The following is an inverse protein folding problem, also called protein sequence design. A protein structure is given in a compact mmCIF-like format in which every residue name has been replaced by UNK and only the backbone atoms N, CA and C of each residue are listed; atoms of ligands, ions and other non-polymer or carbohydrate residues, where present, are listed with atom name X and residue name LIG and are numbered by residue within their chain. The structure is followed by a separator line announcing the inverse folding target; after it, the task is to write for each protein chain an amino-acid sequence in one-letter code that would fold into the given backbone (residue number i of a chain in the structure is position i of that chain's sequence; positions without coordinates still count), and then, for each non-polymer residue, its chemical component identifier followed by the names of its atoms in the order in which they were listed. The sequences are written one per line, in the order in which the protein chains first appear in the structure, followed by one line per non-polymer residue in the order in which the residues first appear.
data_IF_586596537253
#
_entry.id   IF_586596537253
#
_cell.length_a   1.000
_cell.length_b   1.000
_cell.length_c   1.000
_cell.angle_alpha   90.00
_cell.angle_beta   90.00
_cell.angle_gamma   90.00
#
_symmetry.space_group_name_H-M   'P 1'
#
loop_
_entity.id
_entity.type
_entity.pdbx_description
1 polymer ?
#
# COMPACT_ATOMS: atom_id res chain seq x y z
N UNK A 1 -69.84 24.34 -16.16
CA UNK A 1 -68.80 23.52 -15.37
C UNK A 1 -67.22 23.54 -15.51
N UNK A 2 -67.19 24.57 -14.73
CA UNK A 2 -65.93 25.23 -14.13
C UNK A 2 -64.83 23.94 -12.87
N UNK A 3 -63.87 23.87 -13.74
CA UNK A 3 -63.00 22.76 -12.80
C UNK A 3 -61.14 23.87 -12.72
N UNK A 4 -61.38 24.44 -11.35
CA UNK A 4 -60.52 25.25 -11.06
C UNK A 4 -59.65 24.14 -10.51
N UNK A 5 -58.10 23.86 -11.27
CA UNK A 5 -56.60 23.65 -10.86
C UNK A 5 -56.09 24.00 -9.88
N UNK A 6 -56.39 23.43 -8.72
CA UNK A 6 -55.27 24.54 -7.15
C UNK A 6 -54.05 23.55 -7.95
N UNK A 7 -52.78 24.52 -8.50
CA UNK A 7 -51.10 24.23 -8.84
C UNK A 7 -50.82 24.36 -7.46
N UNK A 8 -50.40 23.32 -6.91
CA UNK A 8 -49.36 23.27 -5.45
C UNK A 8 -47.57 23.76 -6.09
N UNK A 9 -47.61 24.95 -5.95
CA UNK A 9 -45.96 25.64 -5.74
C UNK A 9 -45.21 24.43 -4.87
N UNK A 10 -44.64 23.40 -5.05
CA UNK A 10 -43.28 23.04 -4.03
C UNK A 10 -42.27 23.66 -3.95
N UNK A 11 -41.80 24.56 -3.01
CA UNK A 11 -40.30 24.98 -2.62
C UNK A 11 -39.44 24.10 -3.50
N UNK A 12 -38.63 25.01 -4.32
CA UNK A 12 -37.37 24.63 -5.55
C UNK A 12 -36.34 24.32 -4.34
N UNK A 13 -35.70 23.06 -4.15
CA UNK A 13 -35.28 22.42 -3.99
C UNK A 13 -33.90 22.60 -4.58
N UNK A 14 -32.70 24.28 -4.35
CA UNK A 14 -31.44 24.65 -4.58
C UNK A 14 -30.35 23.13 -4.56
N UNK A 15 -30.85 22.29 -5.31
CA UNK A 15 -28.98 21.70 -5.24
C UNK A 15 -28.26 22.08 -5.11
N UNK A 16 -27.22 22.66 -3.78
CA UNK A 16 -25.86 23.20 -3.81
C UNK A 16 -24.70 22.09 -4.90
N UNK A 17 -24.46 22.67 -5.88
CA UNK A 17 -23.67 22.26 -6.71
C UNK A 17 -22.22 22.19 -5.88
N UNK A 18 -21.61 21.32 -4.99
CA UNK A 18 -20.95 21.25 -4.30
C UNK A 18 -19.73 20.81 -5.86
N UNK A 19 -18.88 21.58 -6.42
CA UNK A 19 -17.83 22.05 -6.64
C UNK A 19 -16.82 21.36 -5.94
N UNK A 20 -16.65 19.28 -6.18
CA UNK A 20 -15.61 19.28 -5.47
C UNK A 20 -14.27 19.25 -6.69
N UNK A 21 -13.32 20.52 -6.42
CA UNK A 21 -12.21 20.58 -6.58
C UNK A 21 -11.32 19.67 -6.57
N UNK A 22 -11.18 18.42 -7.60
CA UNK A 22 -10.78 17.25 -7.59
C UNK A 22 -9.14 17.73 -7.76
N UNK A 23 -8.64 17.48 -6.26
CA UNK A 23 -7.05 17.45 -6.68
C UNK A 23 -6.72 16.43 -7.53
N UNK A 24 -5.64 17.55 -7.58
CA UNK A 24 -4.84 17.42 -9.48
C UNK A 24 -3.77 16.13 -8.88
N UNK A 25 -3.96 14.96 -8.80
CA UNK A 25 -3.11 13.93 -8.67
C UNK A 25 -2.32 13.53 -9.70
N UNK A 26 -1.02 13.52 -9.95
CA UNK A 26 0.31 13.10 -10.41
C UNK A 26 0.40 11.83 -9.65
N UNK A 27 0.78 10.83 -10.14
CA UNK A 27 1.35 9.42 -10.05
C UNK A 27 3.02 9.29 -9.81
N UNK A 28 3.48 9.13 -8.78
CA UNK A 28 4.95 8.56 -9.11
C UNK A 28 5.73 8.18 -10.28
N UNK A 29 6.88 8.86 -11.05
CA UNK A 29 7.45 8.65 -12.14
C UNK A 29 8.64 7.66 -11.40
N UNK A 30 8.53 6.58 -12.39
CA UNK A 30 10.08 5.68 -12.53
C UNK A 30 11.11 5.53 -13.60
N UNK A 31 12.12 6.55 -13.63
CA UNK A 31 13.19 6.49 -14.63
C UNK A 31 13.61 4.98 -14.53
N UNK A 32 13.47 3.82 -14.88
CA UNK A 32 14.41 3.07 -14.97
C UNK A 32 15.36 2.81 -15.80
N UNK A 33 16.98 2.98 -15.04
CA UNK A 33 18.27 3.82 -15.44
C UNK A 33 19.24 2.11 -15.51
N UNK A 34 18.67 1.55 -15.01
CA UNK A 34 18.89 -0.10 -15.40
C UNK A 34 17.89 -1.43 -15.57
N UNK A 35 17.79 -2.27 -16.60
CA UNK A 35 17.21 -3.07 -16.88
C UNK A 35 17.67 -4.40 -15.91
N UNK A 36 16.55 -5.05 -15.10
CA UNK A 36 17.07 -6.17 -14.54
C UNK A 36 17.07 -7.24 -15.62
N UNK A 37 18.05 -7.90 -15.65
CA UNK A 37 17.99 -9.60 -15.86
C UNK A 37 17.95 -10.80 -15.80
N UNK A 38 17.36 -11.89 -16.64
CA UNK A 38 17.38 -13.11 -16.06
C UNK A 38 18.06 -13.77 -15.21
N UNK A 39 18.18 -14.04 -14.26
CA UNK A 39 19.50 -14.51 -13.43
C UNK A 39 20.06 -15.76 -13.80
N UNK A 40 21.43 -15.67 -13.65
CA UNK A 40 22.36 -16.74 -14.38
C UNK A 40 21.49 -18.12 -13.36
N UNK A 41 21.56 -18.32 -12.31
CA UNK A 41 21.62 -19.19 -11.44
C UNK A 41 20.38 -20.21 -11.62
N UNK A 42 19.15 -19.27 -12.08
CA UNK A 42 17.44 -19.73 -12.45
C UNK A 42 17.67 -20.22 -14.25
N UNK A 43 18.57 -20.11 -15.01
CA UNK A 43 18.71 -20.64 -15.85
C UNK A 43 19.38 -22.15 -15.85
N UNK A 44 20.40 -22.36 -14.66
CA UNK A 44 21.51 -23.32 -14.27
C UNK A 44 20.27 -24.14 -13.65
N UNK A 45 19.29 -24.15 -13.43
CA UNK A 45 18.63 -24.86 -12.54
C UNK A 45 17.19 -25.36 -13.59
N UNK A 46 17.30 -25.12 -14.39
CA UNK A 46 16.32 -25.00 -15.78
C UNK A 46 15.03 -24.26 -15.37
N UNK A 47 14.88 -23.17 -15.00
CA UNK A 47 14.03 -22.18 -14.93
C UNK A 47 13.92 -21.14 -16.49
N UNK A 48 13.00 -21.04 -17.21
CA UNK A 48 12.42 -20.29 -18.00
C UNK A 48 11.61 -19.20 -17.74
N UNK A 49 11.37 -19.02 -17.13
CA UNK A 49 10.53 -17.99 -16.70
C UNK A 49 10.53 -17.50 -15.21
N UNK A 50 9.91 -16.67 -14.40
CA UNK A 50 9.59 -16.48 -13.07
C UNK A 50 9.13 -15.16 -12.89
N UNK A 51 8.67 -14.74 -11.53
CA UNK A 51 8.04 -13.83 -11.16
C UNK A 51 9.14 -13.15 -9.97
N UNK A 52 8.81 -11.95 -9.83
CA UNK A 52 9.07 -11.09 -8.42
C UNK A 52 8.55 -10.03 -8.35
N UNK A 53 7.93 -9.93 -6.40
CA UNK A 53 7.26 -9.06 -6.57
C UNK A 53 7.66 -7.39 -5.40
N UNK A 54 7.92 -6.84 -5.19
CA UNK A 54 8.21 -5.99 -4.89
C UNK A 54 7.67 -4.48 -4.52
N UNK A 55 7.48 -3.68 -3.21
CA UNK A 55 6.92 -3.12 -2.72
C UNK A 55 7.91 -2.19 -2.24
N UNK A 56 8.19 -1.00 -2.86
CA UNK A 56 8.87 0.52 -2.93
C UNK A 56 8.27 1.35 -1.95
N UNK A 57 8.64 2.17 -1.11
CA UNK A 57 8.23 3.69 -0.51
C UNK A 57 9.40 4.51 -1.10
N UNK A 58 8.53 5.52 -1.91
CA UNK A 58 9.18 6.65 -2.17
C UNK A 58 9.01 8.29 -1.68
N UNK A 59 10.04 9.09 -0.91
CA UNK A 59 9.22 10.05 -0.01
C UNK A 59 9.36 11.38 -0.97
N UNK A 60 8.86 12.16 0.14
CA UNK A 60 8.25 13.66 -0.99
C UNK A 60 9.76 14.43 -1.80
N UNK A 61 10.86 13.67 -1.78
CA UNK A 61 11.83 13.95 -2.52
C UNK A 61 12.39 13.30 -3.51
N UNK A 62 11.14 12.24 -3.71
CA UNK A 62 11.93 11.42 -4.71
C UNK A 62 13.13 10.19 -4.64
N UNK A 63 13.10 10.05 -3.20
CA UNK A 63 14.46 8.89 -2.40
C UNK A 63 13.42 7.74 -1.99
N UNK A 64 14.00 6.82 -2.65
CA UNK A 64 13.96 5.43 -2.01
C UNK A 64 14.12 5.30 -0.64
N UNK A 65 13.14 5.48 -0.11
CA UNK A 65 12.99 5.46 1.25
C UNK A 65 13.09 4.04 2.37
N UNK A 66 12.36 3.05 1.26
CA UNK A 66 11.92 1.86 1.62
C UNK A 66 11.71 0.47 0.85
N UNK A 67 12.07 -0.35 0.64
CA UNK A 67 11.49 -1.24 -0.58
C UNK A 67 11.56 -3.06 0.55
N UNK A 68 10.51 -3.50 0.07
CA UNK A 68 9.95 -5.17 0.40
C UNK A 68 9.97 -6.19 -0.29
N UNK A 69 10.74 -7.14 -0.63
CA UNK A 69 9.88 -8.24 -0.93
C UNK A 69 8.72 -8.62 -0.68
N UNK A 70 7.93 -8.91 -1.08
CA UNK A 70 6.87 -9.31 -0.86
C UNK A 70 6.47 -10.47 -1.88
N UNK A 71 6.71 -11.02 -2.28
CA UNK A 71 6.83 -12.23 -3.24
C UNK A 71 7.73 -12.67 -4.37
N UNK A 72 8.00 -14.38 -4.64
CA UNK A 72 9.15 -14.39 -6.24
C UNK A 72 8.38 -15.66 -6.01
N UNK A 73 8.22 -16.35 -7.52
CA UNK A 73 8.62 -17.53 -7.62
C UNK A 73 10.21 -18.87 -7.42
N UNK A 74 11.00 -17.35 -7.31
CA UNK A 74 12.11 -18.13 -7.08
C UNK A 74 13.29 -16.88 -6.51
N UNK A 75 14.00 -17.43 -5.67
CA UNK A 75 15.08 -16.10 -4.91
C UNK A 75 15.50 -15.25 -5.34
N UNK A 76 16.40 -15.80 -6.49
CA UNK A 76 16.92 -14.91 -7.37
C UNK A 76 16.55 -13.77 -8.21
N UNK A 77 15.16 -13.97 -8.94
CA UNK A 77 14.31 -13.30 -9.50
C UNK A 77 14.56 -11.45 -8.49
N UNK A 78 14.08 -11.80 -7.32
CA UNK A 78 13.78 -10.78 -5.87
C UNK A 78 15.05 -10.40 -5.72
N UNK A 79 16.19 -10.89 -5.92
CA UNK A 79 17.31 -10.29 -5.68
C UNK A 79 17.56 -9.48 -7.09
N UNK A 80 17.53 -10.08 -8.19
CA UNK A 80 17.79 -9.34 -9.34
C UNK A 80 16.93 -7.88 -9.38
N UNK A 81 15.51 -7.82 -8.68
CA UNK A 81 14.48 -6.86 -8.98
C UNK A 81 14.69 -5.98 -8.02
N UNK A 82 15.55 -6.12 -6.93
CA UNK A 82 16.00 -5.92 -5.81
C UNK A 82 17.02 -4.64 -5.87
N UNK A 83 18.11 -5.70 -6.39
CA UNK A 83 19.05 -4.68 -7.35
C UNK A 83 18.73 -3.19 -8.11
N UNK A 84 17.65 -3.51 -9.21
CA UNK A 84 17.39 -2.77 -10.07
C UNK A 84 16.66 -1.96 -9.33
N UNK A 85 15.54 -1.95 -8.40
CA UNK A 85 14.58 -0.68 -8.16
C UNK A 85 15.72 0.11 -7.11
N UNK A 86 16.95 -0.29 -6.66
CA UNK A 86 18.26 0.67 -5.70
C UNK A 86 18.44 1.35 -6.53
N UNK A 87 19.00 1.41 -7.71
CA UNK A 87 19.16 1.52 -8.94
C UNK A 87 18.65 3.01 -9.79
N UNK A 88 17.23 2.65 -9.77
CA UNK A 88 16.80 3.54 -9.75
C UNK A 88 16.02 4.97 -9.73
N UNK A 89 16.19 6.01 -10.76
CA UNK A 89 15.62 7.30 -10.11
C UNK A 89 14.30 7.64 -10.11
N UNK A 90 13.57 8.07 -9.42
CA UNK A 90 11.79 8.55 -9.01
C UNK A 90 11.76 9.91 -8.92
N UNK A 91 10.37 10.32 -9.58
CA UNK A 91 9.69 11.39 -9.41
C UNK A 91 8.58 11.56 -7.97
N UNK A 92 8.53 11.93 -7.55
CA UNK A 92 7.42 11.88 -6.39
C UNK A 92 6.16 12.25 -6.84
N UNK A 93 5.13 11.46 -6.43
CA UNK A 93 4.00 11.63 -6.27
C UNK A 93 3.32 13.09 -5.88
N UNK A 94 2.16 14.28 -6.81
CA UNK A 94 2.11 15.05 -6.64
C UNK A 94 0.34 15.43 -6.24
N UNK A 95 -0.09 16.06 -5.12
CA UNK A 95 -1.04 15.66 -4.93
C UNK A 95 -1.61 17.71 -4.59
N UNK A 96 -2.30 18.00 -5.26
CA UNK A 96 -2.83 19.10 -5.27
C UNK A 96 -1.66 20.36 -5.18
N UNK A 97 -0.79 20.15 -6.45
CA UNK A 97 0.71 20.95 -6.58
C UNK A 97 2.29 20.18 -5.41
N UNK A 98 1.73 19.99 -4.59
CA UNK A 98 2.39 19.82 -3.25
C UNK A 98 3.04 17.94 -3.78
N UNK A 99 4.58 17.73 -3.40
CA UNK A 99 5.07 16.81 -3.57
C UNK A 99 4.50 15.82 -2.41
N UNK A 100 4.03 14.63 -2.17
CA UNK A 100 3.83 13.60 -1.36
C UNK A 100 4.67 12.30 -1.53
N UNK A 101 4.88 11.74 -0.61
CA UNK A 101 5.34 10.04 -0.36
C UNK A 101 4.33 9.17 -0.79
N UNK A 102 5.13 8.15 -1.78
CA UNK A 102 4.11 7.03 -2.02
C UNK A 102 4.64 5.75 -2.25
N UNK A 103 3.52 4.73 -1.74
CA UNK A 103 3.86 3.30 -1.79
C UNK A 103 3.50 2.46 -3.17
N UNK A 104 4.23 1.96 -4.04
CA UNK A 104 4.08 1.44 -5.13
C UNK A 104 4.67 -0.38 -4.95
N UNK A 105 3.25 -1.30 -5.48
CA UNK A 105 4.04 -2.53 -5.79
C UNK A 105 4.53 -2.82 -6.83
N UNK A 106 5.47 -3.33 -7.56
CA UNK A 106 5.87 -3.74 -9.11
C UNK A 106 6.39 -5.09 -8.68
N UNK A 107 5.79 -6.06 -9.85
CA UNK A 107 5.46 -7.06 -10.14
C UNK A 107 7.04 -7.04 -11.73
N UNK A 108 7.63 -7.93 -11.39
CA UNK A 108 8.94 -8.31 -12.49
C UNK A 108 8.71 -9.34 -13.01
N UNK A 109 8.40 -9.58 -14.54
CA UNK A 109 8.41 -10.57 -15.18
C UNK A 109 9.24 -11.27 -16.13
N UNK A 110 9.93 -12.25 -15.76
CA UNK A 110 11.14 -12.36 -16.16
C UNK A 110 10.41 -13.52 -17.03
N UNK A 111 11.60 -13.51 -18.33
CA UNK A 111 11.57 -14.36 -19.72
C UNK A 111 13.23 -14.79 -20.39
N UNK A 112 13.17 -15.97 -20.08
CA UNK A 112 14.67 -15.86 -20.90
C UNK A 112 14.38 -15.69 -22.50
N UNK A 113 13.60 -15.20 -23.50
CA UNK A 113 13.52 -14.50 -24.19
C UNK A 113 12.39 -13.32 -24.38
N UNK A 114 13.45 -12.19 -24.36
CA UNK A 114 12.45 -10.79 -24.36
C UNK A 114 13.07 -10.13 -23.18
N UNK A 115 12.62 -8.39 -22.98
CA UNK A 115 12.78 -7.72 -21.78
C UNK A 115 11.90 -8.20 -20.68
N UNK A 116 12.61 -7.76 -19.67
CA UNK A 116 11.73 -7.91 -18.16
C UNK A 116 10.77 -7.28 -18.60
N UNK A 117 9.52 -7.53 -18.38
CA UNK A 117 7.95 -6.83 -18.23
C UNK A 117 7.64 -6.66 -16.71
N UNK A 118 7.94 -5.33 -16.43
CA UNK A 118 7.18 -4.74 -15.09
C UNK A 118 5.87 -4.00 -15.19
N UNK A 119 4.77 -4.06 -14.14
CA UNK A 119 3.57 -4.18 -13.81
C UNK A 119 3.43 -3.43 -12.89
N UNK A 120 2.82 -2.33 -12.91
CA UNK A 120 2.95 -1.84 -11.50
C UNK A 120 1.41 -1.99 -11.07
N UNK A 121 1.01 -2.90 -9.75
CA UNK A 121 -0.44 -2.67 -9.52
C UNK A 121 -0.71 -1.68 -8.41
N UNK A 122 -1.59 -0.91 -8.86
CA UNK A 122 -2.34 -0.22 -7.62
C UNK A 122 -2.88 -1.61 -6.79
N UNK A 123 -2.74 -1.02 -5.48
CA UNK A 123 -3.19 -2.19 -3.92
C UNK A 123 -4.91 -2.21 -4.29
N UNK A 124 -5.21 -3.00 -5.49
CA UNK A 124 -6.60 -3.43 -5.60
C UNK A 124 -6.91 -5.01 -4.92
N UNK A 125 -7.56 -5.16 -3.70
CA UNK A 125 -7.70 -6.11 -2.85
C UNK A 125 -6.42 -7.12 -2.80
N UNK A 126 -6.26 -7.30 -0.99
CA UNK A 126 -5.20 -7.94 -0.98
C UNK A 126 -5.34 -9.52 -0.80
N UNK A 127 -6.70 -10.14 -0.87
CA UNK A 127 -6.98 -11.25 -0.60
C UNK A 127 -7.30 -11.95 -1.83
N UNK A 128 -7.54 -11.26 -2.89
CA UNK A 128 -7.76 -11.71 -4.36
C UNK A 128 -5.99 -11.88 -4.79
N UNK A 129 -5.20 -11.03 -4.54
CA UNK A 129 -3.90 -10.83 -4.57
C UNK A 129 -2.67 -11.99 -4.07
N UNK A 130 -3.37 -12.28 -2.53
CA UNK A 130 -2.74 -13.42 -2.10
C UNK A 130 -3.42 -15.00 -2.95
N UNK A 131 -4.26 -15.19 -3.01
CA UNK A 131 -4.72 -16.30 -3.38
C UNK A 131 -4.27 -16.59 -5.35
N UNK A 132 -4.32 -15.48 -5.90
CA UNK A 132 -3.68 -15.32 -7.40
C UNK A 132 -1.94 -15.47 -7.12
N UNK A 133 -0.97 -15.27 -6.06
CA UNK A 133 0.37 -15.50 -5.88
C UNK A 133 0.78 -16.83 -5.47
N UNK A 134 -0.32 -17.45 -4.93
CA UNK A 134 -0.53 -18.85 -4.55
C UNK A 134 -1.05 -19.92 -5.62
N UNK A 135 -1.82 -19.41 -6.49
CA UNK A 135 -1.92 -20.16 -7.63
C UNK A 135 -1.50 -19.67 -8.76
N UNK A 136 0.06 -18.71 -8.65
CA UNK A 136 0.80 -18.85 -9.78
C UNK A 136 2.11 -19.61 -9.42
N UNK A 137 2.30 -20.18 -7.94
CA UNK A 137 3.54 -21.36 -8.07
C UNK A 137 4.38 -20.46 -7.39
N UNK A 138 3.94 -19.52 -6.35
CA UNK A 138 4.84 -18.34 -5.86
C UNK A 138 5.75 -19.14 -4.58
N UNK A 139 6.68 -19.29 -4.44
CA UNK A 139 7.66 -19.88 -3.36
C UNK A 139 8.02 -18.82 -2.11
N UNK A 140 7.68 -17.71 -1.98
CA UNK A 140 7.29 -16.91 -0.93
C UNK A 140 6.19 -15.96 -1.14
N UNK A 141 6.01 -15.30 -0.55
CA UNK A 141 4.64 -14.44 -0.24
C UNK A 141 4.08 -14.26 1.11
N UNK A 142 3.32 -12.85 1.65
CA UNK A 142 3.07 -12.78 3.06
C UNK A 142 1.85 -13.95 3.26
N UNK A 143 2.38 -14.44 4.62
CA UNK A 143 1.38 -15.39 5.02
C UNK A 143 -0.01 -15.13 5.38
N UNK A 144 -0.89 -15.95 5.32
CA UNK A 144 -2.35 -15.91 5.58
C UNK A 144 -2.62 -15.30 7.24
N UNK A 145 -3.12 -14.64 7.69
CA UNK A 145 -3.49 -14.61 9.07
C UNK A 145 -4.15 -15.73 9.53
N UNK A 146 -4.69 -16.52 8.86
CA UNK A 146 -5.69 -17.93 8.94
C UNK A 146 -4.36 -19.05 9.87
N UNK A 147 -3.17 -19.00 8.84
CA UNK A 147 -1.99 -19.75 8.57
C UNK A 147 -1.30 -19.48 10.03
N UNK A 148 -1.08 -18.32 10.80
CA UNK A 148 -0.24 -18.12 11.57
C UNK A 148 -0.52 -18.89 13.25
N UNK A 149 0.52 -19.37 13.68
CA UNK A 149 0.41 -19.70 14.81
C UNK A 149 -0.36 -19.38 16.12
N UNK A 150 -0.17 -17.73 15.99
CA UNK A 150 -0.82 -16.71 16.77
C UNK A 150 -0.76 -15.69 16.54
N UNK A 151 -1.78 -14.32 16.27
CA UNK A 151 -1.72 -13.29 16.01
C UNK A 151 -0.63 -12.30 16.76
N UNK A 152 0.29 -11.73 15.65
CA UNK A 152 1.31 -11.17 16.28
C UNK A 152 0.72 -9.72 17.53
N UNK A 153 1.49 -9.86 18.28
CA UNK A 153 0.71 -8.98 19.48
C UNK A 153 1.65 -7.33 19.81
N UNK A 154 1.06 -6.37 19.79
CA UNK A 154 1.58 -5.00 20.13
C UNK A 154 3.11 -5.20 21.15
N UNK A 155 4.00 -5.19 20.89
CA UNK A 155 5.18 -4.85 21.73
C UNK A 155 5.62 -3.16 22.05
N UNK A 156 5.37 -2.57 21.27
CA UNK A 156 5.09 -0.86 20.90
C UNK A 156 3.76 -0.69 20.28
N UNK A 157 3.00 0.34 21.13
CA UNK A 157 1.85 0.58 20.25
C UNK A 157 1.66 2.46 20.61
N UNK A 158 2.22 3.18 19.89
CA UNK A 158 2.25 4.46 19.66
C UNK A 158 0.63 5.20 18.91
N UNK A 159 -0.12 5.96 19.67
CA UNK A 159 -1.42 6.72 19.44
C UNK A 159 -1.36 7.74 18.63
N UNK A 160 -2.06 8.06 17.54
CA UNK A 160 -2.13 8.98 16.63
C UNK A 160 -1.74 10.32 17.25
N UNK A 161 -0.81 11.47 17.27
CA UNK A 161 -1.24 12.75 17.77
C UNK A 161 -2.45 13.26 17.19
N UNK A 162 -3.42 13.09 17.64
CA UNK A 162 -4.99 13.83 17.83
C UNK A 162 -4.66 14.89 19.03
N UNK A 163 -4.79 15.96 18.34
CA UNK A 163 -4.44 17.01 19.31
C UNK A 163 -6.09 17.63 19.26
N UNK A 164 -6.96 18.46 20.74
CA UNK A 164 -8.29 18.72 20.77
C UNK A 164 -8.14 20.03 19.70
N UNK A 165 -7.03 20.76 19.35
CA UNK A 165 -7.33 21.69 18.08
C UNK A 165 -7.73 21.06 16.66
N UNK A 166 -7.34 20.24 16.56
CA UNK A 166 -7.66 19.31 15.23
C UNK A 166 -9.37 18.75 15.47
N UNK A 167 -9.72 18.57 16.44
CA UNK A 167 -10.92 17.99 16.93
C UNK A 167 -12.12 19.34 17.12
N UNK A 168 -11.41 20.29 17.46
CA UNK A 168 -12.19 21.80 17.31
C UNK A 168 -12.39 22.28 15.72
N UNK A 169 -11.67 21.75 15.04
CA UNK A 169 -11.82 22.48 13.57
C UNK A 169 -12.61 21.33 12.86
N UNK A 170 -13.20 19.79 13.29
CA UNK A 170 -13.90 19.24 12.68
C UNK A 170 -13.20 17.78 12.18
N UNK A 171 -11.96 17.65 12.33
CA UNK A 171 -11.10 16.78 11.61
C UNK A 171 -11.83 15.42 12.28
N UNK A 172 -12.72 14.73 11.54
CA UNK A 172 -12.84 13.51 12.19
C UNK A 172 -13.25 12.31 11.09
N UNK A 173 -13.21 10.97 11.52
CA UNK A 173 -13.40 9.87 10.80
C UNK A 173 -12.67 8.71 10.83
N UNK A 174 -12.68 7.57 9.95
CA UNK A 174 -12.36 6.59 10.31
C UNK A 174 -11.01 6.83 8.96
N UNK A 175 -9.98 5.92 9.66
CA UNK A 175 -8.60 5.93 9.13
C UNK A 175 -8.11 4.52 9.52
N UNK A 176 -8.51 3.77 7.83
CA UNK A 176 -7.77 2.46 7.58
C UNK A 176 -5.96 2.32 7.18
N UNK A 177 -5.25 1.58 7.94
CA UNK A 177 -3.97 1.98 7.49
C UNK A 177 -3.72 0.08 7.25
N UNK A 178 -2.67 0.21 6.12
CA UNK A 178 -2.36 -1.10 5.70
C UNK A 178 -0.69 -1.40 5.99
N UNK A 179 -0.42 -2.24 6.18
CA UNK A 179 1.07 -2.25 6.54
C UNK A 179 1.60 -3.72 6.68
N UNK A 180 2.75 -4.06 6.35
CA UNK A 180 3.25 -5.16 6.77
C UNK A 180 3.74 -5.15 8.26
N UNK A 181 3.87 -6.43 8.82
CA UNK A 181 4.62 -6.75 9.41
C UNK A 181 6.13 -7.91 9.79
N UNK A 182 7.48 -7.14 9.34
CA UNK A 182 8.25 -8.40 8.90
C UNK A 182 8.79 -9.88 9.88
N UNK A 183 9.93 -10.47 9.42
CA UNK A 183 10.19 -11.93 10.58
C UNK A 183 10.35 -11.43 11.54
N UNK A 184 11.08 -9.70 12.00
CA UNK A 184 11.39 -9.49 13.29
C UNK A 184 10.38 -8.83 13.84
N UNK A 185 9.28 -8.54 13.59
CA UNK A 185 8.04 -8.05 14.04
C UNK A 185 8.25 -6.74 13.76
N UNK A 186 9.03 -6.15 13.25
CA UNK A 186 9.27 -4.14 12.52
C UNK A 186 7.77 -4.36 11.89
N UNK A 187 7.26 -2.57 11.87
CA UNK A 187 6.13 -2.53 10.76
C UNK A 187 6.87 -2.22 9.35
N UNK A 188 6.66 -2.13 8.22
CA UNK A 188 7.09 -2.26 6.95
C UNK A 188 5.90 -1.38 6.16
N UNK A 189 6.52 0.00 5.66
CA UNK A 189 5.55 0.20 4.41
C UNK A 189 4.14 0.59 4.64
N UNK A 190 4.06 1.73 5.93
CA UNK A 190 2.54 1.69 6.49
C UNK A 190 2.04 2.70 5.39
N UNK A 191 0.61 2.38 4.82
CA UNK A 191 0.00 3.09 4.12
C UNK A 191 -1.15 3.36 4.04
N UNK A 192 -2.15 4.78 4.20
CA UNK A 192 -3.53 4.63 3.54
C UNK A 192 -3.89 4.24 2.69
N UNK A 193 -4.78 3.18 3.07
CA UNK A 193 -6.05 2.50 2.28
C UNK A 193 -7.39 3.34 2.01
N UNK A 194 -7.89 3.71 3.10
CA UNK A 194 -8.55 4.73 3.72
C UNK A 194 -8.81 5.54 3.93
N UNK A 195 -9.33 6.67 3.83
CA UNK A 195 -9.35 7.98 4.84
C UNK A 195 -10.54 9.00 4.46
N UNK A 196 -11.25 9.23 5.57
CA UNK A 196 -11.83 10.51 5.10
C UNK A 196 -11.76 11.72 5.60
N UNK A 197 -10.65 12.25 6.14
CA UNK A 197 -9.32 13.08 6.36
C UNK A 197 -7.98 12.93 6.49
N UNK A 198 -7.49 13.79 5.26
CA UNK A 198 -6.08 13.60 4.96
C UNK A 198 -4.35 13.43 5.88
N UNK A 199 -5.03 14.64 6.75
CA UNK A 199 -4.45 14.76 8.04
C UNK A 199 -4.45 13.92 9.13
N UNK A 200 -5.70 13.51 9.50
CA UNK A 200 -6.03 12.01 10.12
C UNK A 200 -4.70 10.99 9.72
N UNK A 201 -4.84 10.90 8.36
CA UNK A 201 -4.66 9.81 7.63
C UNK A 201 -2.94 9.75 7.73
N UNK A 202 -2.60 10.86 7.75
CA UNK A 202 -0.58 11.20 8.19
C UNK A 202 -0.48 10.68 9.32
N UNK A 203 -1.37 11.42 10.40
CA UNK A 203 -1.08 11.17 11.79
C UNK A 203 -1.52 9.29 12.10
N UNK A 204 -2.18 8.84 11.25
CA UNK A 204 -2.81 7.45 11.55
C UNK A 204 -0.97 6.59 11.21
N UNK A 205 -0.62 6.78 10.25
CA UNK A 205 0.42 6.29 9.48
C UNK A 205 2.03 6.85 10.28
N UNK A 206 1.94 7.86 10.93
CA UNK A 206 3.20 8.50 11.70
C UNK A 206 3.08 7.29 12.70
N UNK A 207 1.85 7.37 13.67
CA UNK A 207 1.73 6.31 14.88
C UNK A 207 2.42 4.61 14.17
N UNK A 208 1.85 4.20 13.24
CA UNK A 208 1.93 2.68 12.82
C UNK A 208 3.39 2.51 12.63
N UNK A 209 3.81 3.89 11.56
CA UNK A 209 5.47 3.84 11.59
C UNK A 209 6.27 3.14 13.05
N UNK A 210 5.60 3.50 14.17
CA UNK A 210 6.96 3.37 15.19
C UNK A 210 6.10 2.28 15.76
N UNK A 211 5.29 1.36 15.73
CA UNK A 211 4.81 -0.19 16.14
C UNK A 211 5.62 -0.85 15.67
N UNK A 212 5.64 -1.58 17.12
CA UNK A 212 6.39 -2.86 17.28
C UNK A 212 5.51 -4.26 17.59
N UNK A 213 5.83 -4.88 16.83
CA UNK A 213 5.20 -6.40 16.95
C UNK A 213 6.19 -7.51 17.44
N UNK A 214 5.26 -8.76 18.13
CA UNK A 214 5.97 -9.98 18.31
C UNK A 214 6.48 -10.63 16.89
N UNK A 215 7.60 -11.17 16.72
CA UNK A 215 7.34 -11.85 15.54
C UNK A 215 6.79 -12.89 15.00
N UNK A 216 5.69 -12.64 13.58
CA UNK A 216 4.51 -13.39 12.96
C UNK A 216 5.29 -14.85 13.20
N UNK A 217 4.64 -15.69 13.27
CA UNK A 217 5.31 -17.07 13.10
C UNK A 217 4.05 -18.03 12.29
N UNK A 218 4.46 -18.96 12.01
CA UNK A 218 3.75 -19.88 10.81
C UNK A 218 4.46 -21.42 10.86
N UNK A 219 3.87 -22.49 11.99
CA UNK A 219 4.64 -23.73 11.92
C UNK A 219 6.51 -23.31 12.67
N UNK A 220 6.17 -22.45 13.51
CA UNK A 220 7.65 -21.80 14.14
C UNK A 220 9.06 -21.44 13.27
N UNK A 221 8.22 -20.68 12.24
CA UNK A 221 9.15 -20.23 11.52
C UNK A 221 8.44 -18.77 11.29
N UNK A 222 9.37 -17.68 11.23
CA UNK A 222 8.78 -16.24 11.19
C UNK A 222 8.47 -16.03 9.69
N UNK A 223 7.79 -15.40 9.64
CA UNK A 223 7.27 -14.82 7.75
C UNK A 223 6.65 -13.10 8.25
N UNK A 224 6.82 -13.00 7.25
CA UNK A 224 5.78 -11.59 6.24
C UNK A 224 4.17 -12.11 6.42
N UNK A 225 3.83 -10.71 7.27
CA UNK A 225 2.17 -10.90 7.26
C UNK A 225 2.07 -9.50 6.98
N UNK A 226 0.97 -9.21 5.99
CA UNK A 226 0.15 -7.92 5.87
C UNK A 226 -1.03 -7.97 6.94
N UNK A 227 -0.86 -6.62 7.69
CA UNK A 227 -2.00 -6.27 8.56
C UNK A 227 -2.77 -5.20 8.37
N UNK A 228 -3.95 -5.07 8.54
CA UNK A 228 -4.44 -3.79 8.86
C UNK A 228 -5.30 -3.13 9.73
N UNK A 229 -5.13 -2.04 10.33
CA UNK A 229 -5.43 -1.40 11.53
C UNK A 229 -6.57 -0.05 11.00
N UNK A 230 -8.01 -0.34 11.54
CA UNK A 230 -8.87 0.93 11.44
C UNK A 230 -8.54 1.99 12.71
N UNK A 231 -8.38 3.18 12.72
CA UNK A 231 -8.55 4.08 13.86
C UNK A 231 -10.07 4.89 13.57
N UNK A 232 -10.53 4.89 14.40
CA UNK A 232 -12.08 5.94 14.80
C UNK A 232 -11.39 7.01 15.32
N UNK A 233 -11.56 8.45 14.72
CA UNK A 233 -11.16 9.75 15.32
C UNK A 233 -12.55 10.11 15.31
N UNK A 234 -13.33 9.46 15.67
CA UNK A 234 -14.95 10.28 15.97
C UNK A 234 -15.21 10.74 17.20
N UNK A 235 -14.78 9.88 18.09
CA UNK A 235 -14.81 9.92 19.20
C UNK A 235 -13.96 10.70 20.56
N UNK A 236 -12.80 11.57 19.90
CA UNK A 236 -11.74 11.94 20.68
C UNK A 236 -10.66 11.31 21.52
N UNK A 237 -9.81 10.28 20.68
CA UNK A 237 -8.88 8.97 21.33
C UNK A 237 -9.10 8.98 22.39
#
# INVERSE_FOLDING_TARGET
MLILGIGLLLPGIVLAQYSSSALSVQSMKMHQTTSPVFPQHALQVGLTSGEACIAIAVDSTGQLADHLVVGYTFPDFAEVAVAAVKRWRYEPAVLGGEPVGSIVELTFHFETKGPVVITQNIMEFLEARMVRMMQEGYSFHPCLAAKLDGMPTPVTRVTPAYSKDLAGQGAKGAIKVEFYIDETGTVRLPSVSAADDAVLGSLAVNAVNQWKFTPPTSHGRAVLVKAVQVFDFANGG
#
